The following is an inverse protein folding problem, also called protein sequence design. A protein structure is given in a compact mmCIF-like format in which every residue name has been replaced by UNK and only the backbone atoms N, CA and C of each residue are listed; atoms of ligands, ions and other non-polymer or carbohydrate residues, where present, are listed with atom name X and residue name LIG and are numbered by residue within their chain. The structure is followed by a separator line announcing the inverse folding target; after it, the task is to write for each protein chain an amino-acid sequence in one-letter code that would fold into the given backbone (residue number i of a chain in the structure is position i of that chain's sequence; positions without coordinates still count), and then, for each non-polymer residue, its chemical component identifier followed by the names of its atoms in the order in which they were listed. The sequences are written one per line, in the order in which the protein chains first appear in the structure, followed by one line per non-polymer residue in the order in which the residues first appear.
data_IF_016743798835
#
_entry.id   IF_016743798835
#
_cell.length_a   1.000
_cell.length_b   1.000
_cell.length_c   1.000
_cell.angle_alpha   90.00
_cell.angle_beta   90.00
_cell.angle_gamma   90.00
#
_symmetry.space_group_name_H-M   'P 1'
#
loop_
_entity.id
_entity.type
_entity.pdbx_description
1 polymer ?
#
# COMPACT_ATOMS: atom_id res chain seq x y z
N UNK A 1 -12.31 -8.09 -10.06
CA UNK A 1 -12.11 -7.26 -8.97
C UNK A 1 -12.44 -6.46 -9.01
N UNK A 2 -13.18 -5.19 -7.96
CA UNK A 2 -13.17 -3.62 -7.95
C UNK A 2 -11.62 -3.19 -7.60
N UNK A 3 -11.52 -2.02 -7.44
CA UNK A 3 -10.52 -1.57 -7.18
C UNK A 3 -10.33 -1.68 -5.17
N UNK A 4 -11.27 -1.61 -4.80
CA UNK A 4 -11.51 -1.34 -3.23
C UNK A 4 -11.53 -3.01 -3.18
N UNK A 5 -11.53 -3.72 -3.40
CA UNK A 5 -11.21 -5.03 -3.31
C UNK A 5 -9.76 -5.54 -3.20
N UNK A 6 -9.41 -4.76 -4.30
CA UNK A 6 -7.74 -5.05 -4.10
C UNK A 6 -6.91 -4.21 -3.48
N UNK A 7 -7.57 -3.39 -3.17
CA UNK A 7 -6.88 -2.39 -1.88
C UNK A 7 -7.00 -3.17 -0.98
N UNK A 8 -8.37 -3.94 -0.07
CA UNK A 8 -8.92 -4.94 1.06
C UNK A 8 -7.17 -5.96 0.93
N UNK A 9 -7.45 -6.54 -0.03
CA UNK A 9 -6.08 -7.99 -0.44
C UNK A 9 -4.89 -7.05 -0.30
N UNK A 10 -4.44 -5.93 -0.52
CA UNK A 10 -3.22 -5.35 -0.69
C UNK A 10 -3.09 -5.13 1.31
N UNK A 11 -3.95 -4.38 1.78
CA UNK A 11 -3.89 -4.32 3.01
C UNK A 11 -3.63 -5.36 4.06
N UNK A 12 -4.44 -6.26 3.62
CA UNK A 12 -4.27 -7.38 4.20
C UNK A 12 -3.32 -8.46 4.31
N UNK A 13 -2.68 -8.07 3.22
CA UNK A 13 -1.19 -8.96 2.93
C UNK A 13 0.03 -8.04 4.11
N UNK A 14 0.01 -6.59 4.22
CA UNK A 14 0.98 -5.81 4.43
C UNK A 14 0.79 -6.39 5.85
N UNK A 15 -1.02 -6.25 6.52
CA UNK A 15 -0.97 -6.75 7.87
C UNK A 15 -0.38 -8.61 8.23
N UNK A 16 -0.01 -8.86 7.19
CA UNK A 16 0.26 -10.22 7.76
C UNK A 16 1.74 -10.33 7.91
N UNK A 17 2.60 -9.22 7.45
CA UNK A 17 4.05 -9.13 7.43
C UNK A 17 3.70 -7.95 8.59
N UNK A 18 2.93 -7.88 9.37
CA UNK A 18 3.52 -6.96 10.12
C UNK A 18 3.67 -5.71 10.03
N UNK A 19 3.12 -5.16 8.91
CA UNK A 19 3.52 -3.73 8.14
C UNK A 19 2.69 -2.26 9.40
N UNK A 20 3.31 -1.54 9.44
CA UNK A 20 3.40 -0.55 10.54
C UNK A 20 2.32 0.38 9.68
N UNK A 21 1.27 1.06 10.77
CA UNK A 21 0.48 2.24 10.01
C UNK A 21 -0.28 1.78 8.72
N UNK A 22 -0.95 1.05 8.40
CA UNK A 22 -1.42 0.68 7.31
C UNK A 22 -2.60 1.42 6.91
N UNK A 23 -2.71 2.32 6.05
CA UNK A 23 -3.45 2.92 5.76
C UNK A 23 -3.86 3.06 3.93
N UNK A 24 -5.56 2.59 3.64
CA UNK A 24 -5.87 2.88 2.30
C UNK A 24 -6.56 4.40 2.62
N UNK A 25 -6.26 4.63 1.07
CA UNK A 25 -7.25 5.93 0.97
C UNK A 25 -8.02 6.12 -0.34
N UNK A 26 -8.98 6.53 -0.36
CA UNK A 26 -9.56 6.08 -1.75
C UNK A 26 -9.78 7.88 -1.91
N UNK A 27 -8.64 7.99 -3.35
CA UNK A 27 -8.25 9.29 -4.01
C UNK A 27 -9.00 9.38 -5.64
N UNK A 28 -9.85 8.99 -5.69
CA UNK A 28 -10.65 8.96 -7.33
C UNK A 28 -11.03 10.00 -7.61
N UNK A 29 -11.57 11.16 -6.68
CA UNK A 29 -11.73 12.52 -7.09
C UNK A 29 -10.68 13.30 -7.06
N UNK A 30 -9.70 13.15 -6.41
CA UNK A 30 -8.84 14.02 -6.83
C UNK A 30 -7.67 14.00 -7.46
N UNK A 31 -7.14 12.66 -8.51
CA UNK A 31 -6.59 12.58 -9.00
C UNK A 31 -7.06 11.10 -10.32
N UNK A 32 -6.56 11.05 -11.61
CA UNK A 32 -6.67 10.03 -12.48
C UNK A 32 -5.70 8.78 -12.34
N UNK A 33 -4.51 9.30 -11.71
CA UNK A 33 -2.96 8.33 -11.21
C UNK A 33 -3.93 6.81 -10.71
N UNK A 34 -4.84 6.97 -9.82
CA UNK A 34 -5.03 5.68 -9.40
C UNK A 34 -6.47 5.53 -8.76
N UNK A 35 -7.30 4.60 -8.14
CA UNK A 35 -8.58 4.99 -7.59
C UNK A 35 -7.73 4.89 -5.80
N UNK A 36 -6.99 4.15 -5.11
CA UNK A 36 -7.00 4.30 -3.96
C UNK A 36 -5.19 4.27 -3.59
N UNK A 37 -4.68 4.51 -2.86
CA UNK A 37 -3.54 4.38 -2.71
C UNK A 37 -3.13 3.32 -1.07
N UNK A 38 -2.83 2.46 -1.24
CA UNK A 38 -2.05 2.19 -0.21
C UNK A 38 -0.68 1.96 0.32
N UNK A 39 -1.14 2.36 2.07
CA UNK A 39 0.33 3.02 2.79
C UNK A 39 0.75 1.77 3.49
N UNK A 40 2.00 1.64 3.89
CA UNK A 40 2.49 0.47 5.16
C UNK A 40 3.62 0.90 5.86
N UNK A 41 4.41 1.03 6.49
CA UNK A 41 5.89 1.40 6.92
C UNK A 41 6.74 -0.03 7.23
N UNK A 42 7.50 -0.19 6.92
CA UNK A 42 8.50 -1.13 7.42
C UNK A 42 9.46 -0.74 8.32
N UNK A 43 9.96 -1.44 9.21
CA UNK A 43 11.27 -1.29 9.90
C UNK A 43 12.53 -1.55 9.87
N UNK A 44 12.79 -1.90 8.42
CA UNK A 44 13.66 -2.16 7.65
C UNK A 44 13.82 -2.45 6.57
N UNK A 45 15.01 -2.64 5.81
CA UNK A 45 15.02 -2.87 4.31
C UNK A 45 14.43 -4.29 4.05
N UNK A 46 14.73 -5.21 4.94
CA UNK A 46 14.12 -6.53 4.73
C UNK A 46 12.77 -6.79 5.28
N UNK A 47 12.14 -6.03 5.81
CA UNK A 47 10.58 -5.67 6.31
C UNK A 47 9.72 -4.90 4.93
N UNK A 48 10.39 -4.45 4.83
CA UNK A 48 10.01 -3.84 3.29
C UNK A 48 10.06 -4.33 2.01
N UNK A 49 11.12 -5.49 1.97
CA UNK A 49 10.96 -5.77 1.17
C UNK A 49 10.17 -7.54 1.03
N UNK A 50 9.86 -7.88 2.50
CA UNK A 50 8.94 -8.62 2.82
C UNK A 50 7.13 -8.64 2.70
N UNK A 51 6.91 -6.90 3.00
CA UNK A 51 5.83 -6.24 2.85
C UNK A 51 5.22 -6.23 1.17
N UNK A 52 6.46 -6.03 0.63
CA UNK A 52 6.32 -5.78 -1.09
C UNK A 52 5.91 -7.30 -1.32
N UNK A 53 6.84 -8.29 -1.15
CA UNK A 53 6.15 -9.60 -1.48
C UNK A 53 5.16 -10.19 -1.01
N UNK A 54 4.72 -9.63 -0.11
CA UNK A 54 3.42 -10.78 0.28
C UNK A 54 2.13 -10.11 -0.51
N UNK A 55 2.45 -8.28 -0.70
CA UNK A 55 1.60 -8.02 -1.28
C UNK A 55 1.47 -8.53 -2.96
N UNK A 56 2.44 -8.32 -3.55
CA UNK A 56 2.65 -9.14 -4.86
C UNK A 56 1.85 -10.75 -4.68
N UNK A 57 2.46 -11.32 -3.66
CA UNK A 57 2.09 -12.93 -3.48
C UNK A 57 0.50 -12.82 -3.69
N UNK A 58 -0.28 -12.11 -2.42
CA UNK A 58 -1.62 -12.39 -2.39
C UNK A 58 -2.73 -11.54 -3.56
N UNK A 59 -2.12 -10.52 -4.39
CA UNK A 59 -2.75 -10.31 -4.96
C UNK A 59 -2.68 -11.10 -6.64
N UNK A 60 -1.56 -11.48 -6.48
CA UNK A 60 -1.36 -12.78 -8.30
C UNK A 60 -2.37 -14.08 -7.45
N UNK A 61 -2.64 -14.63 -6.37
CA UNK A 61 -3.28 -15.88 -5.83
C UNK A 61 -4.42 -15.17 -5.69
N UNK A 62 -5.07 -14.03 -5.38
CA UNK A 62 -6.65 -13.96 -5.17
C UNK A 62 -7.32 -13.27 -6.30
N UNK A 63 -6.38 -12.59 -6.61
CA UNK A 63 -7.09 -11.48 -8.16
C UNK A 63 -6.18 -11.94 -9.46
N UNK A 64 -5.83 -12.63 -9.58
CA UNK A 64 -4.52 -12.70 -10.55
C UNK A 64 -3.83 -11.48 -11.04
N UNK A 65 -3.61 -10.45 -10.14
CA UNK A 65 -3.02 -9.28 -10.63
C UNK A 65 -1.54 -9.30 -10.31
N UNK A 66 -0.70 -8.97 -11.03
CA UNK A 66 0.72 -8.48 -11.03
C UNK A 66 1.19 -6.99 -10.97
N UNK A 67 2.00 -6.47 -10.43
CA UNK A 67 2.24 -4.77 -10.75
C UNK A 67 2.70 -4.99 -12.27
N UNK A 68 2.09 -3.57 -12.36
CA UNK A 68 2.62 -3.12 -14.04
C UNK A 68 4.05 -2.54 -13.47
N UNK A 69 3.93 -1.87 -12.80
CA UNK A 69 5.54 -1.00 -12.64
C UNK A 69 5.88 -1.53 -10.56
N UNK A 70 7.20 -1.74 -10.43
CA UNK A 70 7.82 -1.57 -9.15
C UNK A 70 8.72 -1.00 -9.13
N UNK A 71 8.66 0.09 -8.26
CA UNK A 71 9.76 1.25 -8.37
C UNK A 71 10.67 1.26 -7.05
N UNK A 72 11.58 1.33 -6.72
CA UNK A 72 12.02 1.65 -5.61
C UNK A 72 12.99 2.83 -5.30
N UNK A 73 12.84 3.77 -4.42
CA UNK A 73 13.71 5.23 -4.08
C UNK A 73 14.05 4.80 -2.64
N UNK A 74 15.18 5.54 -2.75
CA UNK A 74 16.07 6.40 -1.71
C UNK A 74 16.69 4.96 -1.20
N UNK A 75 17.18 3.82 -1.91
CA UNK A 75 18.24 2.65 -0.99
C UNK A 75 17.16 2.08 -0.59
N UNK A 76 15.72 2.02 -0.95
CA UNK A 76 14.92 1.12 -0.82
C UNK A 76 13.91 1.40 0.23
N UNK A 77 13.73 2.78 0.76
CA UNK A 77 13.13 3.43 1.79
C UNK A 77 11.85 4.09 1.24
N UNK A 78 11.29 3.76 0.06
CA UNK A 78 10.69 3.94 -0.27
C UNK A 78 10.17 2.87 -1.82
N UNK A 79 9.19 1.91 -1.74
CA UNK A 79 8.96 0.97 -2.67
C UNK A 79 7.58 1.32 -2.84
N UNK A 80 7.34 1.63 -4.72
CA UNK A 80 6.02 1.02 -5.49
C UNK A 80 5.90 0.41 -6.02
N UNK A 81 4.50 -0.04 -5.89
CA UNK A 81 3.73 -0.94 -6.35
C UNK A 81 2.60 -0.41 -7.42
N UNK A 82 2.76 -0.67 -8.62
CA UNK A 82 1.62 0.26 -9.40
C UNK A 82 0.90 -0.46 -10.18
N UNK A 83 -0.40 -1.08 -9.73
CA UNK A 83 -1.48 -1.84 -10.03
C UNK A 83 -1.91 -0.87 -11.06
N UNK A 84 -1.90 0.05 -11.47
CA UNK A 84 -3.30 1.07 -12.58
C UNK A 84 -4.53 1.78 -11.32
N UNK A 85 -4.85 0.48 -11.12
CA UNK A 85 -6.30 1.09 -10.24
C UNK A 85 -6.06 1.12 -8.86
N UNK A 86 -4.75 0.88 -8.41
CA UNK A 86 -4.45 0.69 -6.91
C UNK A 86 -2.41 1.26 -6.79
N UNK A 87 -2.48 1.59 -6.11
CA UNK A 87 -0.82 2.28 -5.66
C UNK A 87 -0.13 1.60 -4.22
N UNK A 88 0.52 0.82 -4.25
CA UNK A 88 1.12 0.38 -2.66
C UNK A 88 1.96 0.94 -2.69
N UNK A 89 2.20 1.93 -1.28
CA UNK A 89 3.33 2.38 -0.94
C UNK A 89 3.45 1.89 -0.05
N UNK A 90 5.32 1.40 0.11
CA UNK A 90 5.98 0.75 1.43
C UNK A 90 6.85 1.49 2.00
N UNK A 91 7.08 2.30 2.66
CA UNK A 91 8.26 3.18 3.27
C UNK A 91 8.95 2.85 4.31
N UNK A 92 9.82 3.47 5.42
CA UNK A 92 10.69 3.54 6.32
C UNK A 92 9.78 4.14 7.06
N UNK A 93 9.89 4.50 8.76
CA UNK A 93 9.47 5.58 9.06
C UNK A 93 9.62 6.78 8.66
N UNK A 94 11.29 7.18 8.59
CA UNK A 94 11.29 8.24 7.76
C UNK A 94 11.02 8.94 6.92
N UNK A 95 11.30 8.07 5.52
CA UNK A 95 10.45 8.42 4.43
C UNK A 95 9.00 8.47 4.52
N UNK A 96 8.33 7.78 5.43
CA UNK A 96 6.76 8.35 5.56
C UNK A 96 6.30 9.09 5.56
N UNK A 97 6.96 9.90 6.87
CA UNK A 97 7.05 11.23 7.47
C UNK A 97 7.98 12.37 6.55
N UNK A 98 8.82 12.04 5.53
CA UNK A 98 9.41 12.98 4.58
C UNK A 98 8.60 13.40 3.69
N UNK A 99 7.92 12.10 3.33
CA UNK A 99 7.10 12.36 2.07
C UNK A 99 5.34 12.74 2.37
N UNK A 100 5.39 12.41 3.99
CA UNK A 100 4.09 12.91 3.97
C UNK A 100 2.56 12.34 2.79
N UNK A 101 2.57 11.20 2.12
CA UNK A 101 1.32 11.48 0.82
C UNK A 101 -0.28 11.74 1.73
N UNK A 102 -0.05 11.14 3.22
CA UNK A 102 -1.15 10.75 3.63
C UNK A 102 -1.98 12.54 3.62
N UNK A 103 -0.90 13.49 4.02
CA UNK A 103 -1.04 15.22 3.62
C UNK A 103 -1.55 15.64 2.59
N UNK A 104 -0.69 15.33 1.41
CA UNK A 104 -1.07 15.68 0.30
C UNK A 104 -2.08 15.19 0.04
N UNK A 105 -2.34 13.57 0.28
CA UNK A 105 -4.36 13.55 -0.49
C UNK A 105 -5.33 13.20 0.84
N UNK A 106 -4.97 14.56 1.73
CA UNK A 106 -5.91 15.19 3.10
C UNK A 106 -7.25 14.47 2.57
N UNK A 107 -7.61 15.15 1.27
CA UNK A 107 -8.79 15.44 0.89
C UNK A 107 -9.42 14.36 0.27
N UNK A 108 -8.76 13.07 0.12
CA UNK A 108 -9.52 11.09 -0.18
C UNK A 108 -9.88 11.32 1.22
N UNK A 109 -10.94 9.93 0.83
CA UNK A 109 -11.67 8.67 1.54
C UNK A 109 -10.66 8.05 2.34
N UNK A 110 -10.26 8.03 3.53
CA UNK A 110 -10.07 6.75 4.04
C UNK A 110 -10.83 5.37 3.98
N UNK A 111 -10.25 4.68 3.44
CA UNK A 111 -11.12 3.18 3.62
C UNK A 111 -11.08 2.55 5.00
N UNK A 112 -12.32 1.91 5.13
CA UNK A 112 -11.92 1.28 6.55
C UNK A 112 -11.60 -0.32 6.76
N UNK A 113 -10.61 -0.47 7.50
CA UNK A 113 -9.78 -1.62 7.35
C UNK A 113 -9.69 -2.32 8.62
N UNK A 114 -10.97 -2.38 9.22
CA UNK A 114 -12.03 -2.86 10.51
C UNK A 114 -12.15 -4.22 9.95
N UNK A 115 -11.91 -5.02 10.44
CA UNK A 115 -11.64 -6.75 10.06
C UNK A 115 -11.02 -7.18 8.94
N UNK A 116 -10.09 -6.36 8.76
CA UNK A 116 -8.72 -6.66 7.44
C UNK A 116 -7.60 -6.40 8.12
N UNK A 117 -7.39 -5.83 9.30
CA UNK A 117 -6.39 -5.57 10.38
C UNK A 117 -6.11 -6.31 11.39
N UNK A 118 -5.30 -6.93 11.74
CA UNK A 118 -4.91 -7.91 12.88
C UNK A 118 -4.86 -6.96 13.85
N UNK A 119 -5.44 -6.47 15.21
CA UNK A 119 -5.46 -5.13 16.19
C UNK A 119 -4.83 -6.25 17.53
N UNK A 120 -3.79 -5.20 17.65
CA UNK A 120 -3.01 -5.72 19.28
C UNK A 120 -3.30 -4.85 20.05
#
# INVERSE_FOLDING_TARGET
MTPKELALIAAKALDEKKGGDIAAIEITEQTTLADYFVIATGSSNTQINALCGSVEKLLEEQAGEKPLRREGYRDGTWVLLDYGCICVHVFSAEARSFYDLERLWADGKPLDLTGVLTQD
#
